data_IF_303880185311
#
_entry.id   IF_303880185311
#
_cell.length_a   1.000
_cell.length_b   1.000
_cell.length_c   1.000
_cell.angle_alpha   90.00
_cell.angle_beta   90.00
_cell.angle_gamma   90.00
#
_symmetry.space_group_name_H-M   'P 1'
#
loop_
_entity.id
_entity.type
_entity.pdbx_description
1 polymer ?
#
# COMPACT_ATOMS: atom_id res chain seq x y z
N UNK A 1 -22.86 83.47 -64.00
CA UNK A 1 -22.72 83.15 -65.05
C UNK A 1 -21.51 82.05 -64.51
N UNK A 2 -21.14 80.80 -64.71
CA UNK A 2 -20.48 80.19 -64.67
C UNK A 2 -20.17 79.23 -62.84
N UNK A 3 -20.57 78.05 -62.64
CA UNK A 3 -19.82 77.20 -62.07
C UNK A 3 -18.08 76.41 -62.86
N UNK A 4 -17.60 76.06 -62.22
CA UNK A 4 -17.39 74.81 -61.26
C UNK A 4 -16.09 74.36 -60.60
N UNK A 5 -16.26 73.61 -59.69
CA UNK A 5 -15.06 72.17 -59.40
C UNK A 5 -15.96 71.60 -58.22
N UNK A 6 -16.19 69.98 -58.34
CA UNK A 6 -16.67 69.36 -57.72
C UNK A 6 -15.11 68.09 -57.85
N UNK A 7 -14.59 67.36 -56.49
CA UNK A 7 -14.86 66.02 -56.18
C UNK A 7 -15.42 65.11 -55.14
N UNK A 8 -15.34 63.90 -55.45
CA UNK A 8 -16.48 63.06 -54.78
C UNK A 8 -16.66 62.23 -54.14
N UNK A 9 -17.77 61.84 -53.57
CA UNK A 9 -18.58 60.47 -53.12
C UNK A 9 -17.41 59.66 -51.98
N UNK A 10 -18.28 59.59 -50.93
CA UNK A 10 -18.30 58.42 -50.37
C UNK A 10 -19.62 58.25 -49.20
N UNK A 11 -20.62 57.86 -49.24
CA UNK A 11 -20.70 56.07 -49.19
C UNK A 11 -20.90 55.45 -47.75
N UNK A 12 -22.05 56.14 -47.52
CA UNK A 12 -22.88 54.69 -46.62
C UNK A 12 -22.73 54.65 -45.25
N UNK A 13 -23.22 54.93 -44.41
CA UNK A 13 -23.33 54.52 -43.04
C UNK A 13 -24.04 52.87 -42.84
N UNK A 14 -23.08 51.74 -42.59
CA UNK A 14 -23.98 50.90 -41.69
C UNK A 14 -23.37 50.74 -40.64
N UNK A 15 -24.82 50.80 -39.76
CA UNK A 15 -25.18 50.48 -38.50
C UNK A 15 -24.36 49.05 -37.96
N UNK A 16 -23.43 48.80 -37.63
CA UNK A 16 -23.03 47.45 -37.34
C UNK A 16 -23.21 47.39 -35.86
N UNK A 17 -24.27 47.25 -35.25
CA UNK A 17 -24.42 46.49 -33.92
C UNK A 17 -23.45 45.63 -33.52
N UNK A 18 -22.62 46.19 -32.76
CA UNK A 18 -21.30 44.81 -31.78
C UNK A 18 -22.58 44.37 -30.71
N UNK A 19 -22.84 43.09 -31.36
CA UNK A 19 -23.26 41.93 -30.26
C UNK A 19 -22.08 41.79 -30.09
N UNK A 20 -21.58 42.01 -28.27
CA UNK A 20 -21.00 41.62 -27.71
C UNK A 20 -21.24 40.40 -26.94
N UNK A 21 -21.02 38.78 -27.55
CA UNK A 21 -21.59 37.80 -27.18
C UNK A 21 -20.40 37.21 -26.04
N UNK A 22 -20.69 38.34 -24.81
CA UNK A 22 -20.11 37.58 -23.32
C UNK A 22 -21.08 36.48 -23.46
N UNK A 23 -20.20 35.47 -23.77
CA UNK A 23 -20.48 33.65 -22.96
C UNK A 23 -20.58 34.11 -21.74
N UNK A 24 -22.01 34.26 -21.65
CA UNK A 24 -21.94 34.07 -19.73
C UNK A 24 -21.75 32.77 -19.34
N UNK A 25 -20.56 32.52 -18.81
CA UNK A 25 -19.97 31.35 -18.24
C UNK A 25 -20.79 30.73 -17.20
N UNK A 26 -21.33 30.16 -17.48
CA UNK A 26 -22.44 29.30 -16.34
C UNK A 26 -21.53 28.59 -15.49
N UNK A 27 -21.62 28.62 -13.90
CA UNK A 27 -20.94 28.24 -12.96
C UNK A 27 -21.53 26.65 -12.95
N UNK A 28 -21.23 26.18 -12.06
CA UNK A 28 -21.24 24.85 -11.70
C UNK A 28 -22.92 24.92 -10.70
N UNK A 29 -22.30 26.16 -9.78
CA UNK A 29 -23.19 26.48 -8.74
C UNK A 29 -25.18 26.53 -10.05
N UNK A 30 -24.80 26.85 -10.58
CA UNK A 30 -26.50 27.17 -11.33
C UNK A 30 -27.01 25.78 -11.75
N UNK A 31 -26.35 24.46 -11.68
CA UNK A 31 -26.80 23.65 -12.05
C UNK A 31 -27.55 22.43 -10.57
N UNK A 32 -28.96 22.34 -10.69
CA UNK A 32 -29.23 21.61 -9.47
C UNK A 32 -28.85 20.61 -9.06
N UNK A 33 -29.14 20.98 -7.93
CA UNK A 33 -27.89 20.23 -7.14
C UNK A 33 -28.53 18.27 -6.89
N UNK A 34 -29.53 18.19 -7.41
CA UNK A 34 -30.37 16.61 -7.41
C UNK A 34 -29.71 16.28 -9.50
N UNK A 35 -29.01 16.97 -10.00
CA UNK A 35 -28.59 16.50 -10.91
C UNK A 35 -26.64 16.18 -10.66
N UNK A 36 -26.40 17.09 -10.17
CA UNK A 36 -24.84 17.24 -8.92
C UNK A 36 -24.69 15.77 -8.38
N UNK A 37 -25.55 15.45 -7.71
CA UNK A 37 -25.77 14.31 -6.80
C UNK A 37 -25.78 13.10 -7.83
N UNK A 38 -26.92 13.17 -7.94
CA UNK A 38 -27.61 12.10 -8.69
C UNK A 38 -26.62 11.79 -10.63
N UNK A 39 -26.35 12.03 -11.18
CA UNK A 39 -25.28 12.17 -12.88
C UNK A 39 -23.75 12.22 -12.61
N UNK A 40 -23.78 13.46 -11.87
CA UNK A 40 -22.31 14.07 -11.58
C UNK A 40 -21.15 12.92 -10.56
N UNK A 41 -21.45 13.20 -9.43
CA UNK A 41 -20.82 12.73 -8.34
C UNK A 41 -21.01 10.99 -7.96
N UNK A 42 -21.74 10.68 -8.54
CA UNK A 42 -21.60 9.07 -8.94
C UNK A 42 -20.85 8.76 -9.91
N UNK A 43 -20.49 9.36 -10.73
CA UNK A 43 -19.49 8.80 -11.65
C UNK A 43 -17.93 9.00 -11.94
N UNK A 44 -17.74 9.84 -10.11
CA UNK A 44 -16.52 9.80 -9.60
C UNK A 44 -16.07 8.75 -8.98
N UNK A 45 -14.12 8.66 -9.28
CA UNK A 45 -13.83 7.61 -8.48
C UNK A 45 -13.36 8.84 -7.25
N UNK A 46 -13.10 7.85 -6.24
CA UNK A 46 -12.85 8.58 -4.62
C UNK A 46 -12.04 9.36 -5.04
N UNK A 47 -11.01 9.82 -5.50
CA UNK A 47 -9.81 10.53 -5.72
C UNK A 47 -10.47 12.17 -5.99
N UNK A 48 -11.36 11.77 -7.52
CA UNK A 48 -11.78 12.99 -7.96
C UNK A 48 -13.24 13.25 -7.02
N UNK A 49 -13.69 12.68 -6.18
CA UNK A 49 -14.77 13.23 -5.49
C UNK A 49 -13.85 13.60 -4.38
N UNK A 50 -12.99 13.09 -3.58
CA UNK A 50 -12.50 13.74 -2.78
C UNK A 50 -11.92 15.48 -2.47
N UNK A 51 -11.66 15.17 -4.44
CA UNK A 51 -11.11 17.02 -4.88
C UNK A 51 -12.52 17.74 -4.66
N UNK A 52 -13.33 17.02 -5.11
CA UNK A 52 -14.56 17.96 -5.67
C UNK A 52 -15.07 18.56 -3.87
N UNK A 53 -14.75 17.48 -2.76
CA UNK A 53 -15.23 18.13 -1.54
C UNK A 53 -14.63 19.47 -1.31
N UNK A 54 -13.48 19.87 -1.61
CA UNK A 54 -12.72 20.77 -1.57
C UNK A 54 -12.59 21.94 -2.29
N UNK A 55 -13.20 21.62 -3.35
CA UNK A 55 -13.43 22.66 -4.00
C UNK A 55 -14.40 24.16 -3.99
N UNK A 56 -16.13 23.64 -3.46
CA UNK A 56 -16.74 24.73 -2.44
C UNK A 56 -17.30 24.08 -1.37
N UNK A 57 -18.17 25.08 -0.29
CA UNK A 57 -18.93 24.68 0.46
C UNK A 57 -19.70 23.55 0.31
N UNK A 58 -20.62 23.89 -1.21
CA UNK A 58 -22.08 23.58 -1.46
C UNK A 58 -21.26 21.78 -2.14
N UNK A 59 -20.17 21.95 -2.93
CA UNK A 59 -19.98 20.53 -3.59
C UNK A 59 -19.15 19.59 -2.08
N UNK A 60 -18.88 19.99 -1.29
CA UNK A 60 -18.73 19.65 0.05
C UNK A 60 -19.93 18.70 0.74
N UNK A 61 -20.92 19.70 0.41
CA UNK A 61 -22.10 19.16 1.63
C UNK A 61 -22.62 18.18 0.48
N UNK A 62 -22.91 18.16 -0.43
CA UNK A 62 -23.16 17.23 -1.50
C UNK A 62 -22.70 16.13 -1.48
N UNK A 63 -21.23 16.13 -1.68
CA UNK A 63 -20.09 15.41 -1.33
C UNK A 63 -19.88 14.03 -0.18
N UNK A 64 -21.06 14.61 0.71
CA UNK A 64 -20.42 14.41 2.32
C UNK A 64 -21.62 12.91 2.21
N UNK A 65 -22.48 12.46 1.11
CA UNK A 65 -23.31 11.33 1.50
C UNK A 65 -22.64 9.65 1.49
N UNK A 66 -23.17 9.16 2.50
CA UNK A 66 -22.46 7.85 3.01
C UNK A 66 -22.45 7.08 1.66
N UNK A 67 -23.86 6.70 1.25
CA UNK A 67 -23.93 6.34 -0.44
C UNK A 67 -22.75 6.57 -1.11
N UNK A 68 -22.73 7.87 -1.96
CA UNK A 68 -21.80 7.79 -2.62
C UNK A 68 -20.09 7.06 -2.45
N UNK A 69 -19.56 7.25 -0.96
CA UNK A 69 -18.14 6.38 -0.91
C UNK A 69 -18.77 5.33 -0.36
N UNK A 70 -19.59 4.40 -0.37
CA UNK A 70 -19.72 3.30 0.13
C UNK A 70 -19.77 2.59 -1.31
N UNK A 71 -20.39 3.48 -2.56
CA UNK A 71 -19.94 2.87 -4.14
C UNK A 71 -18.84 2.79 -4.48
N UNK A 72 -17.97 3.76 -3.70
CA UNK A 72 -16.84 4.40 -4.45
C UNK A 72 -15.60 3.09 -3.63
N UNK A 73 -16.13 2.67 -2.29
CA UNK A 73 -15.36 1.80 -1.73
C UNK A 73 -15.40 0.43 -2.17
N UNK A 74 -16.41 0.06 -2.20
CA UNK A 74 -17.16 -1.03 -2.76
C UNK A 74 -16.72 -1.61 -4.56
N UNK A 75 -16.40 -0.27 -5.36
CA UNK A 75 -15.76 -0.49 -6.64
C UNK A 75 -14.32 -0.37 -6.37
N UNK A 76 -13.68 0.00 -5.38
CA UNK A 76 -12.30 0.08 -5.58
C UNK A 76 -11.75 -1.12 -4.26
N UNK A 77 -12.58 -1.81 -3.49
CA UNK A 77 -12.15 -2.85 -2.57
C UNK A 77 -13.54 -3.49 -2.33
N UNK A 78 -13.76 -4.54 -3.27
CA UNK A 78 -14.99 -5.78 -2.96
C UNK A 78 -15.20 -6.47 -1.62
N UNK A 79 -13.58 -6.50 -1.10
CA UNK A 79 -13.78 -6.55 0.51
C UNK A 79 -14.63 -6.13 1.29
N UNK A 80 -14.96 -4.73 0.92
CA UNK A 80 -15.60 -3.57 1.66
C UNK A 80 -17.21 -4.38 1.71
N UNK A 81 -17.79 -5.11 0.78
CA UNK A 81 -19.16 -5.08 0.75
C UNK A 81 -19.35 -6.67 1.52
N UNK A 82 -18.23 -7.69 2.47
CA UNK A 82 -18.55 -8.12 2.99
C UNK A 82 -19.14 -7.66 4.62
N UNK A 83 -20.21 -8.22 5.00
CA UNK A 83 -21.28 -7.91 6.36
C UNK A 83 -20.45 -7.55 7.27
N UNK A 84 -19.21 -8.22 7.79
CA UNK A 84 -18.61 -8.12 8.82
C UNK A 84 -18.08 -6.21 8.32
N UNK A 85 -17.26 -5.99 7.29
CA UNK A 85 -16.25 -5.07 7.51
C UNK A 85 -17.63 -4.39 7.10
N UNK A 86 -18.81 -4.13 6.76
CA UNK A 86 -20.11 -3.67 6.71
C UNK A 86 -19.94 -2.45 7.56
N UNK A 87 -20.34 -3.82 8.52
CA UNK A 87 -21.14 -3.86 9.97
C UNK A 87 -19.48 -2.85 11.13
N UNK A 88 -18.27 -2.95 10.71
CA UNK A 88 -17.70 -2.46 11.36
C UNK A 88 -17.20 -0.70 11.00
N UNK A 89 -17.26 -0.70 9.34
CA UNK A 89 -17.06 0.55 8.74
C UNK A 89 -18.42 1.66 9.27
N UNK A 90 -19.64 0.66 9.43
CA UNK A 90 -20.48 1.40 9.92
C UNK A 90 -20.41 2.47 11.40
N UNK A 91 -19.44 2.02 12.27
CA UNK A 91 -18.75 2.29 13.52
C UNK A 91 -17.96 3.08 13.47
N UNK A 92 -17.40 3.58 12.09
CA UNK A 92 -16.44 4.38 12.08
C UNK A 92 -17.10 6.32 12.38
N UNK A 93 -16.20 7.84 12.74
CA UNK A 93 -16.80 8.53 12.83
C UNK A 93 -17.25 8.94 11.30
N UNK A 94 -16.71 8.53 10.45
CA UNK A 94 -17.72 9.02 9.47
C UNK A 94 -17.47 7.79 8.16
N UNK A 95 -18.00 6.72 8.65
CA UNK A 95 -18.06 5.77 7.77
C UNK A 95 -17.20 5.41 6.57
N UNK A 96 -17.37 4.98 5.62
CA UNK A 96 -17.14 4.33 4.61
C UNK A 96 -16.05 6.18 3.92
N UNK A 97 -16.60 7.24 4.37
CA UNK A 97 -15.92 8.45 3.82
C UNK A 97 -14.57 8.50 4.47
N UNK A 98 -14.22 8.46 5.91
CA UNK A 98 -13.27 7.74 6.68
C UNK A 98 -12.47 6.82 6.58
N UNK A 99 -13.33 5.64 5.71
CA UNK A 99 -12.80 4.16 5.79
C UNK A 99 -11.97 4.48 4.34
N UNK A 100 -12.51 5.26 3.39
CA UNK A 100 -11.82 5.55 2.17
C UNK A 100 -10.23 6.46 2.41
N UNK A 101 -10.21 7.57 3.24
CA UNK A 101 -9.60 8.54 3.58
C UNK A 101 -8.33 7.89 4.31
N UNK A 102 -8.66 6.63 4.85
CA UNK A 102 -7.62 6.31 6.03
C UNK A 102 -7.24 4.83 4.70
N UNK A 103 -7.33 4.14 3.97
CA UNK A 103 -6.85 3.63 3.17
C UNK A 103 -6.56 3.84 1.94
N UNK A 104 -6.61 5.20 1.25
CA UNK A 104 -5.99 6.12 0.76
C UNK A 104 -5.94 7.55 1.08
N UNK A 105 -4.72 8.30 0.53
CA UNK A 105 -3.83 7.32 0.03
C UNK A 105 -3.17 6.43 0.50
N UNK A 106 -2.28 5.69 0.22
CA UNK A 106 -1.23 4.72 0.60
C UNK A 106 -0.05 5.28 1.59
N UNK A 107 0.32 4.89 2.53
CA UNK A 107 1.34 5.11 3.60
C UNK A 107 2.85 5.78 2.78
N UNK A 108 3.35 6.93 3.82
CA UNK A 108 4.72 6.90 3.10
C UNK A 108 5.60 6.76 3.99
N UNK A 109 7.00 6.12 4.16
CA UNK A 109 7.88 6.77 5.00
C UNK A 109 8.48 7.83 4.83
N UNK A 110 8.16 8.73 5.74
CA UNK A 110 8.91 10.40 6.14
C UNK A 110 10.84 9.86 5.98
N UNK A 111 10.98 10.96 4.74
CA UNK A 111 12.59 10.90 5.32
C UNK A 111 13.17 11.01 6.95
N UNK A 112 14.10 10.28 7.02
CA UNK A 112 14.93 10.77 8.37
C UNK A 112 14.90 11.87 9.19
N UNK A 113 15.06 13.11 8.35
CA UNK A 113 15.02 14.76 8.84
C UNK A 113 13.56 15.03 9.03
N UNK A 114 12.53 14.56 8.88
CA UNK A 114 10.96 15.29 8.60
C UNK A 114 10.29 14.35 9.82
N UNK A 115 11.12 13.77 10.62
CA UNK A 115 10.45 12.73 11.69
C UNK A 115 10.64 13.25 12.90
N UNK A 116 9.03 14.20 12.94
CA UNK A 116 8.30 14.77 14.04
C UNK A 116 9.01 13.67 15.43
N UNK A 117 9.47 14.40 16.61
CA UNK A 117 9.18 13.73 17.83
C UNK A 117 7.99 13.05 17.82
N UNK A 118 7.94 11.68 18.26
CA UNK A 118 7.09 11.10 18.23
C UNK A 118 5.91 11.37 20.02
N UNK A 119 4.98 11.87 19.71
CA UNK A 119 4.37 12.31 21.37
C UNK A 119 4.30 10.71 21.82
N UNK A 120 4.30 11.17 23.25
CA UNK A 120 4.92 10.33 24.69
C UNK A 120 3.67 9.11 24.37
N UNK A 121 3.90 8.03 23.70
CA UNK A 121 3.26 6.80 23.98
C UNK A 121 2.10 6.93 24.97
N UNK A 122 0.64 7.27 24.56
CA UNK A 122 -0.25 7.13 24.92
C UNK A 122 -0.48 5.91 25.17
N UNK A 123 -0.45 5.34 26.36
CA UNK A 123 -1.13 3.89 26.45
C UNK A 123 -2.47 3.93 25.37
N UNK A 124 -2.13 2.97 24.48
CA UNK A 124 -3.04 2.76 23.54
C UNK A 124 -4.20 1.83 23.93
N UNK A 125 -5.97 1.68 24.18
CA UNK A 125 -6.33 0.84 24.31
C UNK A 125 -6.01 -0.48 23.66
N UNK A 126 -5.94 -1.48 24.51
CA UNK A 126 -5.50 -2.65 23.78
C UNK A 126 -6.37 -2.92 22.38
N UNK A 127 -5.79 -2.71 21.72
CA UNK A 127 -6.02 -3.51 20.00
C UNK A 127 -6.88 -5.05 20.76
N UNK A 128 -8.22 -5.41 20.31
CA UNK A 128 -8.59 -6.21 20.92
C UNK A 128 -8.81 -7.56 19.63
N UNK A 129 -9.22 -6.73 18.21
CA UNK A 129 -9.43 -7.40 16.91
C UNK A 129 -8.75 -6.59 16.21
N UNK A 130 -8.21 -7.38 14.73
CA UNK A 130 -7.75 -6.71 13.61
C UNK A 130 -8.53 -7.21 12.44
N UNK A 131 -9.29 -6.57 12.23
CA UNK A 131 -10.02 -6.84 10.23
C UNK A 131 -9.11 -6.82 9.65
N UNK A 132 -8.67 -8.21 7.90
CA UNK A 132 -8.03 -7.92 6.97
C UNK A 132 -9.23 -8.10 5.81
N UNK A 133 -9.05 -6.93 5.16
CA UNK A 133 -10.18 -7.19 4.50
C UNK A 133 -8.94 -6.95 3.28
N UNK A 134 -9.09 -7.97 2.33
CA UNK A 134 -7.77 -8.87 1.15
C UNK A 134 -8.17 -8.74 -0.18
N UNK A 135 -8.01 -8.02 -1.04
CA UNK A 135 -8.53 -7.98 -2.38
C UNK A 135 -7.25 -8.07 -3.67
N UNK A 136 -7.12 -9.17 -4.09
CA UNK A 136 -6.20 -9.50 -5.38
C UNK A 136 -6.86 -9.27 -6.82
N UNK A 137 -5.92 -8.48 -7.90
CA UNK A 137 -6.46 -7.97 -9.08
C UNK A 137 -5.59 -8.75 -9.83
N UNK A 138 -5.68 -8.97 -11.35
CA UNK A 138 -5.05 -8.98 -12.56
C UNK A 138 -6.20 -8.42 -13.39
N UNK A 139 -5.05 -7.52 -14.13
CA UNK A 139 -5.88 -6.65 -15.23
C UNK A 139 -6.97 -5.75 -15.03
N UNK A 140 -7.24 -5.60 -13.76
CA UNK A 140 -7.81 -4.79 -13.10
C UNK A 140 -9.54 -5.52 -13.23
N UNK A 141 -9.04 -7.01 -13.26
CA UNK A 141 -9.97 -8.01 -12.75
C UNK A 141 -9.81 -8.83 -11.63
N UNK A 142 -11.09 -8.87 -10.62
CA UNK A 142 -10.66 -9.03 -9.71
C UNK A 142 -10.72 -10.79 -9.63
N UNK A 143 -9.03 -11.17 -8.96
CA UNK A 143 -8.86 -12.79 -8.39
C UNK A 143 -9.41 -13.18 -7.48
N UNK A 144 -9.21 -12.83 -6.10
CA UNK A 144 -10.00 -12.93 -5.21
C UNK A 144 -9.92 -11.94 -4.31
N UNK A 145 -11.52 -11.77 -3.15
CA UNK A 145 -11.68 -10.96 -2.12
C UNK A 145 -11.48 -12.05 -0.98
N UNK A 146 -11.31 -11.34 0.02
CA UNK A 146 -11.45 -12.05 1.34
C UNK A 146 -11.17 -11.15 2.58
N UNK A 147 -11.51 -12.01 3.69
CA UNK A 147 -11.82 -11.13 5.19
C UNK A 147 -11.52 -12.29 5.94
N UNK A 148 -10.72 -11.50 7.06
CA UNK A 148 -10.20 -12.31 8.15
C UNK A 148 -10.24 -11.61 9.04
N UNK A 149 -11.29 -11.63 10.63
CA UNK A 149 -10.93 -11.11 11.73
C UNK A 149 -9.96 -12.14 12.24
N UNK A 150 -8.63 -11.83 13.06
CA UNK A 150 -7.75 -12.24 14.09
C UNK A 150 -7.80 -11.63 15.14
N UNK A 151 -8.00 -12.30 16.26
CA UNK A 151 -7.73 -12.06 17.75
C UNK A 151 -6.30 -11.56 17.79
N UNK A 152 -6.12 -10.33 18.97
CA UNK A 152 -4.82 -10.05 19.46
C UNK A 152 -4.32 -10.13 20.63
N UNK A 153 -5.43 -10.54 21.60
CA UNK A 153 -5.28 -10.42 23.16
C UNK A 153 -4.40 -12.13 23.28
N UNK A 154 -4.69 -12.58 22.88
CA UNK A 154 -4.35 -14.00 23.33
C UNK A 154 -2.45 -14.05 23.12
N UNK A 155 -1.58 -14.22 24.35
CA UNK A 155 -0.39 -14.56 24.59
C UNK A 155 0.02 -15.49 23.93
N UNK A 156 -0.44 -16.26 23.18
CA UNK A 156 0.43 -17.09 21.50
C UNK A 156 0.21 -16.04 20.63
N UNK A 157 -0.52 -15.34 20.16
CA UNK A 157 -0.26 -13.86 19.26
C UNK A 157 0.70 -13.10 19.49
N UNK A 158 0.58 -12.57 21.02
CA UNK A 158 1.73 -11.56 21.56
C UNK A 158 3.11 -11.95 21.86
N UNK A 159 3.21 -13.41 21.55
CA UNK A 159 4.68 -13.82 21.60
C UNK A 159 4.80 -14.53 20.42
N UNK A 160 3.85 -14.96 19.62
CA UNK A 160 4.51 -15.40 17.99
C UNK A 160 4.65 -14.11 17.01
N UNK A 161 5.73 -14.50 15.96
CA UNK A 161 5.61 -13.82 14.81
C UNK A 161 4.20 -13.26 14.46
N UNK A 162 3.90 -11.70 14.24
CA UNK A 162 3.30 -11.61 13.83
C UNK A 162 2.78 -12.07 12.52
N UNK A 163 2.08 -12.90 12.04
CA UNK A 163 1.60 -13.57 10.69
C UNK A 163 -0.15 -13.49 11.00
N UNK A 164 -0.22 -12.95 9.92
CA UNK A 164 -1.78 -13.35 9.36
C UNK A 164 -1.99 -13.98 8.09
N UNK A 165 -2.37 -15.34 7.85
CA UNK A 165 -2.51 -16.49 7.04
C UNK A 165 -3.80 -16.53 6.13
N UNK A 166 -4.87 -15.68 5.24
CA UNK A 166 -5.72 -15.85 4.88
C UNK A 166 -6.36 -17.24 4.61
N UNK A 167 -5.62 -17.63 3.36
CA UNK A 167 -5.62 -19.31 3.29
C UNK A 167 -5.36 -20.35 3.95
N UNK A 168 -6.37 -21.43 4.39
CA UNK A 168 -6.17 -22.65 5.41
C UNK A 168 -5.25 -23.60 4.77
N UNK A 169 -5.17 -24.32 5.31
CA UNK A 169 -4.39 -25.44 5.37
C UNK A 169 -4.83 -25.99 4.17
N UNK A 170 -3.67 -26.00 2.78
CA UNK A 170 -4.61 -27.13 1.04
C UNK A 170 -5.75 -26.14 0.96
N UNK A 171 -5.98 -25.01 1.66
CA UNK A 171 -7.01 -24.11 0.79
C UNK A 171 -6.44 -23.38 -1.08
N UNK A 172 -6.58 -23.67 -1.69
CA UNK A 172 -6.30 -23.51 -3.32
C UNK A 172 -7.00 -22.36 -3.82
N UNK A 173 -6.57 -21.45 -4.26
CA UNK A 173 -8.10 -20.64 -5.04
C UNK A 173 -7.58 -20.54 -6.68
N UNK A 174 -8.45 -21.26 -7.52
CA UNK A 174 -8.03 -20.74 -8.79
C UNK A 174 -7.83 -20.03 -9.32
N UNK A 175 -7.18 -19.48 -10.28
CA UNK A 175 -6.97 -17.84 -11.28
C UNK A 175 -7.38 -18.30 -12.66
N UNK A 176 -7.65 -17.07 -12.91
CA UNK A 176 -7.52 -17.43 -14.68
C UNK A 176 -6.66 -16.76 -15.21
N UNK A 177 -5.84 -17.06 -14.72
CA UNK A 177 -3.70 -16.47 -14.91
C UNK A 177 -3.42 -17.54 -15.46
N UNK A 178 -3.75 -17.53 -17.31
CA UNK A 178 -2.72 -18.05 -17.54
C UNK A 178 -1.03 -18.13 -17.83
N UNK A 179 -0.34 -19.53 -17.79
CA UNK A 179 1.07 -18.67 -18.38
C UNK A 179 1.14 -19.30 -19.70
N UNK A 180 1.73 -18.34 -20.63
CA UNK A 180 2.08 -18.14 -21.74
C UNK A 180 3.14 -19.59 -22.27
N UNK A 181 3.19 -20.70 -22.63
CA UNK A 181 4.23 -21.58 -22.49
C UNK A 181 4.68 -21.42 -23.88
N UNK A 182 4.51 -20.79 -24.25
CA UNK A 182 4.76 -20.72 -26.18
C UNK A 182 6.00 -19.67 -26.17
N UNK A 183 7.32 -20.33 -25.74
CA UNK A 183 8.70 -19.48 -25.57
C UNK A 183 8.54 -17.89 -25.48
N UNK A 184 7.96 -17.69 -24.52
CA UNK A 184 8.00 -16.39 -23.75
C UNK A 184 8.93 -16.83 -22.68
N UNK A 185 10.18 -15.87 -22.50
CA UNK A 185 11.14 -16.26 -20.92
C UNK A 185 10.62 -15.62 -19.84
N UNK A 186 10.93 -16.26 -19.01
CA UNK A 186 10.58 -16.49 -17.71
C UNK A 186 10.52 -15.08 -17.41
N UNK A 187 11.63 -14.63 -17.49
CA UNK A 187 12.11 -13.01 -16.87
C UNK A 187 10.89 -12.23 -17.55
N UNK A 188 9.97 -12.15 -18.86
CA UNK A 188 9.27 -11.26 -19.25
C UNK A 188 8.01 -12.26 -18.58
N UNK A 189 7.37 -13.04 -18.20
CA UNK A 189 6.17 -13.59 -17.74
C UNK A 189 6.39 -12.89 -16.55
N UNK A 190 7.51 -12.76 -15.62
CA UNK A 190 8.02 -12.31 -14.08
C UNK A 190 7.32 -10.64 -13.99
N UNK A 191 7.90 -10.50 -15.38
CA UNK A 191 7.71 -8.82 -15.33
C UNK A 191 6.33 -8.79 -15.83
N UNK A 192 5.86 -9.61 -16.51
CA UNK A 192 4.41 -9.17 -16.92
C UNK A 192 3.35 -9.28 -15.71
N UNK A 193 3.28 -10.32 -14.94
CA UNK A 193 3.19 -10.79 -13.44
C UNK A 193 2.88 -9.47 -12.83
N UNK A 194 4.54 -8.30 -12.57
CA UNK A 194 4.46 -7.49 -11.94
C UNK A 194 3.98 -6.25 -12.34
N UNK A 195 3.48 -6.34 -13.43
CA UNK A 195 2.61 -5.18 -14.26
C UNK A 195 1.27 -5.19 -13.99
N UNK A 196 0.72 -5.94 -14.08
CA UNK A 196 -0.86 -6.65 -14.22
C UNK A 196 -1.12 -6.94 -12.97
N UNK A 197 -0.53 -7.01 -11.55
CA UNK A 197 -1.14 -8.03 -10.62
C UNK A 197 -1.23 -6.75 -9.48
N UNK A 198 -2.61 -6.27 -9.34
CA UNK A 198 -2.50 -5.59 -7.91
C UNK A 198 -3.25 -6.26 -6.93
N UNK A 199 -2.72 -5.14 -5.59
CA UNK A 199 -3.96 -6.17 -4.22
C UNK A 199 -4.06 -4.77 -3.53
N UNK A 200 -4.82 -4.97 -2.63
CA UNK A 200 -5.10 -4.09 -1.63
C UNK A 200 -5.02 -5.12 -0.13
N UNK A 201 -4.41 -4.61 0.61
CA UNK A 201 -4.44 -5.14 1.83
C UNK A 201 -4.81 -4.46 3.22
N UNK A 202 -6.03 -3.89 3.52
CA UNK A 202 -6.66 -2.73 4.68
C UNK A 202 -6.76 -4.10 5.67
N UNK A 203 -6.27 -3.19 6.89
CA UNK A 203 -6.15 -3.60 7.78
C UNK A 203 -6.90 -2.63 8.85
N UNK A 204 -8.29 -3.08 9.36
CA UNK A 204 -9.28 -2.26 10.18
C UNK A 204 -8.80 -2.52 11.83
N UNK A 205 -8.66 -1.63 12.81
CA UNK A 205 -9.04 -1.44 14.00
C UNK A 205 -10.28 -1.30 14.57
N UNK A 206 -10.45 -2.65 15.50
CA UNK A 206 -11.75 -2.46 15.79
C UNK A 206 -11.60 -1.38 17.16
N UNK A 207 -11.15 -1.54 17.95
CA UNK A 207 -11.28 -0.93 18.92
C UNK A 207 -10.45 0.52 19.02
N UNK A 208 -9.08 1.06 18.09
CA UNK A 208 -9.00 2.06 17.87
C UNK A 208 -9.42 3.01 16.82
N UNK A 209 -11.14 2.23 15.56
CA UNK A 209 -11.91 2.82 15.01
C UNK A 209 -10.76 3.35 14.23
N UNK A 210 -9.79 2.68 12.95
CA UNK A 210 -8.65 3.47 12.23
C UNK A 210 -8.49 2.42 11.37
N UNK A 211 -8.11 2.71 10.05
CA UNK A 211 -8.12 1.93 8.94
C UNK A 211 -6.42 2.29 8.53
N UNK A 212 -5.72 1.39 7.67
CA UNK A 212 -4.32 1.31 7.26
C UNK A 212 -4.47 0.51 6.05
N UNK A 213 -4.16 0.64 4.52
CA UNK A 213 -3.66 -0.14 3.82
C UNK A 213 -2.12 -0.05 3.96
N UNK A 214 -2.21 -1.72 4.00
CA UNK A 214 -0.34 -2.41 4.45
C UNK A 214 -0.15 -2.56 3.01
N UNK A 215 -0.70 -2.86 2.00
CA UNK A 215 -0.18 -2.71 0.87
C UNK A 215 0.52 -1.83 -0.03
N UNK A 216 1.71 -2.14 -0.76
CA UNK A 216 1.99 -1.23 -1.63
C UNK A 216 1.19 -0.91 -3.20
N UNK A 217 0.31 -1.95 -3.21
CA UNK A 217 -0.92 -1.30 -4.61
C UNK A 217 -0.26 -2.20 -5.44
N UNK A 218 0.95 -1.96 -6.06
CA UNK A 218 1.66 -2.62 -6.88
C UNK A 218 2.67 -3.91 -6.13
N UNK A 219 3.28 -5.14 -6.96
CA UNK A 219 4.24 -5.70 -6.50
C UNK A 219 5.52 -4.84 -6.38
N UNK A 220 6.26 -5.03 -4.84
CA UNK A 220 7.99 -4.54 -5.06
C UNK A 220 8.77 -5.99 -5.01
N UNK A 221 8.15 -7.05 -5.32
CA UNK A 221 9.08 -7.89 -5.82
C UNK A 221 8.12 -9.22 -6.50
N UNK A 222 8.59 -9.48 -7.37
CA UNK A 222 8.09 -11.03 -8.40
C UNK A 222 9.07 -11.80 -8.38
N UNK A 223 8.88 -13.26 -7.88
CA UNK A 223 10.49 -14.22 -7.69
C UNK A 223 9.82 -15.12 -8.10
N UNK A 224 10.63 -16.29 -8.24
CA UNK A 224 10.56 -17.52 -9.00
C UNK A 224 10.57 -17.95 -7.83
N UNK A 225 10.51 -18.79 -6.20
CA UNK A 225 10.93 -19.61 -5.37
C UNK A 225 12.07 -21.14 -6.19
N UNK A 226 12.92 -21.44 -5.65
CA UNK A 226 14.17 -21.64 -6.95
C UNK A 226 13.88 -23.12 -6.63
N UNK A 227 13.57 -23.59 -5.00
CA UNK A 227 12.73 -25.38 -5.22
C UNK A 227 11.71 -26.09 -5.53
N UNK A 228 10.57 -25.13 -5.29
CA UNK A 228 8.92 -25.49 -5.89
C UNK A 228 8.89 -25.12 -6.75
N UNK A 229 9.86 -23.87 -7.43
CA UNK A 229 9.58 -23.29 -8.80
C UNK A 229 8.09 -22.32 -8.87
N UNK A 230 7.54 -22.25 -7.73
CA UNK A 230 6.01 -21.21 -6.97
C UNK A 230 6.27 -20.02 -7.53
N UNK A 231 5.76 -19.42 -7.74
CA UNK A 231 5.95 -17.68 -7.89
C UNK A 231 5.47 -16.91 -6.80
N UNK A 232 6.30 -16.00 -5.87
CA UNK A 232 6.61 -15.38 -4.61
C UNK A 232 6.08 -13.90 -5.65
N UNK A 233 4.87 -13.03 -5.30
CA UNK A 233 4.67 -11.77 -5.21
C UNK A 233 4.43 -11.09 -3.61
N UNK A 234 5.30 -10.16 -3.62
CA UNK A 234 5.70 -9.22 -2.82
C UNK A 234 4.82 -8.13 -2.89
N UNK A 235 4.09 -7.72 -1.87
CA UNK A 235 3.91 -6.43 -1.42
C UNK A 235 4.25 -5.67 -0.47
N UNK A 236 4.62 -4.81 -0.60
CA UNK A 236 5.35 -3.92 1.24
C UNK A 236 5.22 -2.89 1.05
N UNK A 237 4.64 -2.22 2.37
CA UNK A 237 4.74 -1.00 2.95
C UNK A 237 5.80 -0.95 3.92
N UNK A 238 6.83 -0.08 3.55
CA UNK A 238 7.80 0.69 4.99
C UNK A 238 7.51 1.22 5.83
N UNK A 239 7.87 1.33 7.12
CA UNK A 239 7.11 2.36 8.06
C UNK A 239 8.49 2.54 9.09
N UNK A 240 8.39 3.16 9.92
CA UNK A 240 9.21 3.77 10.91
C UNK A 240 8.79 2.68 12.31
N UNK A 241 9.21 1.80 12.93
CA UNK A 241 9.76 1.51 14.13
C UNK A 241 9.66 1.63 14.84
N UNK A 242 11.01 1.12 15.81
CA UNK A 242 11.24 1.43 16.83
C UNK A 242 11.90 2.98 17.11
N UNK A 243 12.02 3.71 18.28
CA UNK A 243 12.42 5.14 17.99
C UNK A 243 14.02 5.28 18.28
N UNK A 244 14.24 3.83 18.86
CA UNK A 244 15.50 3.80 19.24
C UNK A 244 16.55 3.67 17.77
N UNK A 245 17.43 4.63 18.11
CA UNK A 245 18.48 4.75 16.28
C UNK A 245 19.57 3.77 16.85
N UNK A 246 19.42 2.87 15.70
CA UNK A 246 20.11 1.53 15.38
C UNK A 246 19.72 0.62 15.95
N UNK A 247 18.71 0.37 16.08
CA UNK A 247 18.00 -0.80 16.43
C UNK A 247 17.71 -1.53 15.17
N UNK A 248 17.47 -3.14 15.20
CA UNK A 248 16.99 -3.84 14.36
C UNK A 248 15.60 -3.29 13.78
N UNK A 249 14.62 -2.71 14.50
CA UNK A 249 13.10 -2.40 14.29
C UNK A 249 13.23 -0.74 14.00
N UNK A 250 14.28 -0.24 13.77
CA UNK A 250 14.33 1.31 13.34
C UNK A 250 13.11 1.37 12.27
N UNK A 251 13.56 0.33 11.13
CA UNK A 251 12.32 0.45 10.14
C UNK A 251 11.86 -1.12 9.66
N UNK A 252 10.98 -0.71 9.59
CA UNK A 252 9.87 -2.17 9.13
C UNK A 252 9.09 -2.22 8.21
N UNK A 253 9.28 -3.36 7.68
CA UNK A 253 8.42 -4.00 6.81
C UNK A 253 7.28 -4.51 7.14
N UNK A 254 6.26 -4.26 6.50
CA UNK A 254 4.83 -5.25 6.42
C UNK A 254 5.04 -5.29 5.23
N UNK A 255 4.91 -7.10 5.41
CA UNK A 255 5.20 -7.87 3.85
C UNK A 255 4.14 -8.58 3.69
N UNK A 256 3.18 -7.92 2.51
CA UNK A 256 2.41 -9.26 2.32
C UNK A 256 2.64 -10.12 0.94
N UNK A 257 2.67 -11.06 1.47
CA UNK A 257 3.31 -12.01 0.00
C UNK A 257 2.37 -13.24 -0.48
N UNK A 258 1.88 -13.24 -1.95
CA UNK A 258 0.86 -14.22 -2.51
C UNK A 258 1.80 -15.27 -3.11
N UNK A 259 2.01 -16.41 -2.93
CA UNK A 259 2.64 -16.93 -3.11
C UNK A 259 1.73 -18.29 -4.40
N UNK A 260 2.08 -18.17 -5.77
CA UNK A 260 1.13 -18.93 -6.77
C UNK A 260 2.00 -19.91 -7.00
N UNK A 261 0.84 -20.91 -6.93
CA UNK A 261 1.64 -22.50 -7.47
C UNK A 261 1.25 -22.64 -8.91
N UNK A 262 1.49 -24.12 -9.12
CA UNK A 262 1.14 -24.23 -10.91
C UNK A 262 -0.39 -25.05 -10.45
N UNK A 263 -1.56 -24.44 -11.62
CA UNK A 263 -3.17 -25.00 -11.22
C UNK A 263 -2.98 -25.72 -12.35
N UNK A 264 -4.20 -26.67 -12.53
CA UNK A 264 -4.49 -27.40 -13.85
C UNK A 264 -6.32 -26.34 -14.17
N UNK A 265 -5.79 -26.50 -15.34
CA UNK A 265 -7.05 -25.10 -15.97
C UNK A 265 -8.32 -26.61 -16.01
N UNK A 266 -9.43 -26.24 -16.13
CA UNK A 266 -10.71 -26.99 -15.98
C UNK A 266 -11.54 -26.94 -17.23
N UNK A 267 -10.53 -26.63 -18.35
CA UNK A 267 -10.35 -26.72 -20.02
C UNK A 267 -9.94 -27.91 -20.74
N UNK A 268 -9.74 -28.77 -21.30
CA UNK A 268 -8.91 -29.53 -21.53
C UNK A 268 -7.29 -29.08 -21.68
N UNK A 269 -6.74 -30.02 -21.80
CA UNK A 269 -4.33 -29.90 -22.37
C UNK A 269 -4.27 -28.62 -22.62
N UNK A 270 -3.38 -28.29 -22.35
CA UNK A 270 -2.14 -27.43 -22.61
C UNK A 270 -1.90 -25.63 -21.87
N UNK A 271 -3.14 -25.16 -20.98
CA UNK A 271 -2.44 -23.95 -20.61
C UNK A 271 -2.54 -24.52 -19.12
N UNK A 272 -1.42 -24.71 -18.55
CA UNK A 272 -1.21 -24.47 -16.92
C UNK A 272 -1.88 -22.87 -16.39
N UNK A 273 -2.65 -23.03 -15.58
CA UNK A 273 -3.27 -21.98 -14.46
C UNK A 273 -2.45 -21.51 -13.29
N UNK A 274 -2.15 -20.59 -12.86
CA UNK A 274 -1.77 -20.46 -11.80
C UNK A 274 -2.87 -19.99 -10.68
N UNK A 275 -2.64 -21.32 -9.70
CA UNK A 275 -3.44 -21.13 -8.56
C UNK A 275 -2.67 -20.10 -6.97
N UNK A 276 -3.47 -19.56 -6.45
CA UNK A 276 -2.98 -19.10 -5.16
C UNK A 276 -2.88 -19.95 -4.21
N UNK A 277 -1.75 -20.64 -3.60
CA UNK A 277 -1.89 -21.48 -2.60
C UNK A 277 -1.35 -20.25 -1.34
N UNK A 278 -0.93 -19.77 -0.98
CA UNK A 278 -0.73 -18.68 0.21
C UNK A 278 -0.77 -17.44 -0.28
N UNK A 279 -1.78 -17.02 1.07
CA UNK A 279 -1.49 -15.53 0.99
C UNK A 279 -1.43 -15.05 2.79
N UNK A 280 -0.37 -14.25 3.08
CA UNK A 280 0.34 -14.16 4.05
C UNK A 280 1.01 -12.59 4.28
N UNK A 281 0.46 -11.85 5.41
CA UNK A 281 0.69 -10.91 5.88
C UNK A 281 2.35 -11.01 7.04
N UNK A 282 3.24 -10.54 7.10
CA UNK A 282 4.32 -10.42 8.15
C UNK A 282 4.83 -9.63 8.58
N UNK A 283 5.39 -9.08 9.51
CA UNK A 283 6.21 -7.95 9.98
C UNK A 283 7.50 -8.74 10.03
N UNK A 284 8.67 -7.76 9.40
CA UNK A 284 10.16 -8.15 9.53
C UNK A 284 10.63 -6.58 9.45
N UNK A 285 11.74 -6.82 10.86
CA UNK A 285 12.97 -5.91 10.52
C UNK A 285 13.84 -5.90 9.61
N UNK A 286 14.75 -4.85 9.82
CA UNK A 286 16.00 -4.80 8.86
C UNK A 286 17.22 -5.91 9.17
N UNK A 287 16.98 -6.79 9.77
CA UNK A 287 17.60 -7.76 9.84
C UNK A 287 17.11 -9.23 9.71
N UNK A 288 15.95 -8.85 8.94
CA UNK A 288 15.01 -9.87 8.07
C UNK A 288 14.59 -11.08 9.56
N UNK A 289 14.58 -10.73 10.44
CA UNK A 289 13.37 -11.33 11.90
C UNK A 289 12.33 -10.81 11.58
N UNK A 290 11.17 -11.57 12.01
CA UNK A 290 9.72 -11.62 11.97
C UNK A 290 9.63 -10.81 13.28
N UNK A 291 9.15 -10.29 13.40
CA UNK A 291 9.09 -9.20 14.81
C UNK A 291 7.46 -9.80 15.58
N UNK A 292 7.45 -10.19 16.97
CA UNK A 292 6.47 -10.93 17.79
C UNK A 292 4.51 -9.71 17.49
N UNK A 293 3.70 -10.48 17.52
CA UNK A 293 2.53 -9.50 17.19
C UNK A 293 2.36 -8.35 18.55
N UNK A 294 3.11 -8.46 19.31
CA UNK A 294 2.71 -7.63 20.48
C UNK A 294 3.91 -6.02 20.15
N UNK A 295 5.21 -6.19 19.64
CA UNK A 295 5.88 -5.28 19.35
C UNK A 295 5.34 -5.21 17.66
N UNK A 296 4.74 -5.87 16.58
CA UNK A 296 4.54 -5.13 15.69
C UNK A 296 2.93 -4.26 15.94
N UNK A 297 1.86 -4.38 16.52
CA UNK A 297 0.80 -3.88 17.16
C UNK A 297 0.96 -2.64 17.48
N UNK A 298 2.25 -2.37 18.19
CA UNK A 298 2.62 -1.07 18.79
C UNK A 298 3.03 -0.14 17.65
N UNK A 299 3.68 -0.50 16.34
CA UNK A 299 4.43 -0.08 15.10
C UNK A 299 2.89 0.47 14.18
N UNK A 300 2.36 -1.18 14.38
CA UNK A 300 0.66 -0.43 13.40
C UNK A 300 0.13 0.65 14.00
N UNK A 301 -0.24 0.55 15.00
CA UNK A 301 -0.81 1.60 15.98
C UNK A 301 -0.63 2.84 15.81
N UNK A 302 1.04 2.94 15.42
CA UNK A 302 1.42 4.37 15.19
C UNK A 302 1.88 4.66 13.72
N UNK A 303 1.30 3.78 13.29
CA UNK A 303 0.88 3.96 11.74
C UNK A 303 0.03 4.30 11.49
N UNK A 304 -1.34 4.06 11.71
CA UNK A 304 -2.19 4.67 12.15
C UNK A 304 -2.79 5.58 12.38
N UNK A 305 -2.29 6.28 13.31
CA UNK A 305 -2.71 7.50 14.21
C UNK A 305 -1.46 8.59 12.91
N UNK A 306 -0.45 8.28 12.93
CA UNK A 306 0.84 9.70 12.63
C UNK A 306 1.42 8.94 11.28
N UNK A 307 0.93 8.35 10.86
CA UNK A 307 1.91 7.41 9.08
C UNK A 307 1.70 9.18 8.48
N UNK A 308 2.35 9.04 8.34
CA UNK A 308 2.40 10.29 6.79
C UNK A 308 1.46 9.39 5.29
N UNK A 309 0.49 9.78 5.15
CA UNK A 309 0.32 9.22 3.90
C UNK A 309 0.38 10.29 2.54
N UNK A 310 0.23 10.03 1.54
CA UNK A 310 0.73 10.57 0.22
C UNK A 310 0.73 9.58 -0.87
N UNK A 311 -0.20 10.42 -2.00
CA UNK A 311 -0.13 9.78 -3.54
C UNK A 311 1.01 9.52 -3.95
N UNK A 312 1.14 8.40 -4.47
CA UNK A 312 2.69 7.95 -5.66
C UNK A 312 3.09 8.89 -6.43
N UNK A 313 3.97 9.52 -6.61
CA UNK A 313 4.36 10.58 -7.65
C UNK A 313 4.85 9.62 -9.10
N UNK A 314 5.32 8.67 -9.27
CA UNK A 314 5.38 8.20 -9.92
C UNK A 314 5.02 6.08 -9.77
N UNK A 315 4.72 5.52 -10.72
CA UNK A 315 4.86 4.38 -10.79
C UNK A 315 5.83 3.28 -10.45
N UNK A 316 6.56 2.40 -9.44
CA UNK A 316 7.60 1.96 -8.96
C UNK A 316 8.36 2.62 -7.63
N UNK A 317 7.71 3.65 -7.06
CA UNK A 317 7.78 4.26 -5.97
C UNK A 317 8.16 4.19 -4.64
N UNK A 318 7.34 2.80 -5.01
CA UNK A 318 7.12 1.68 -3.04
C UNK A 318 8.10 0.98 -3.58
N UNK A 319 8.55 0.02 -4.90
CA UNK A 319 9.50 -0.52 -5.65
C UNK A 319 11.20 -0.04 -5.36
N UNK A 320 11.18 1.69 -5.21
CA UNK A 320 12.26 1.89 -5.08
C UNK A 320 12.62 2.21 -3.23
N UNK A 321 11.22 2.34 -2.61
CA UNK A 321 11.45 2.57 -0.95
C UNK A 321 11.69 1.14 -0.62
N UNK A 322 11.49 -0.12 -1.71
CA UNK A 322 11.99 -1.35 -0.81
C UNK A 322 13.10 -2.06 -1.58
N UNK A 323 13.49 -1.45 -2.30
CA UNK A 323 15.00 -1.46 -2.69
C UNK A 323 16.23 -0.53 -1.75
N UNK A 324 15.50 0.57 -1.59
CA UNK A 324 16.02 1.30 -0.12
C UNK A 324 15.91 0.09 1.08
N UNK A 325 15.34 0.27 1.58
CA UNK A 325 15.03 -1.04 2.40
C UNK A 325 16.02 -2.14 2.55
N UNK A 326 16.29 -2.87 1.23
CA UNK A 326 16.97 -4.07 0.96
C UNK A 326 18.44 -3.89 0.79
N UNK A 327 18.46 -2.85 0.64
CA UNK A 327 20.12 -2.28 0.97
C UNK A 327 20.43 -1.68 2.26
N UNK A 328 19.85 -0.88 2.97
CA UNK A 328 19.83 -1.21 4.65
C UNK A 328 19.73 -2.48 5.21
N UNK A 329 18.96 -3.59 4.91
CA UNK A 329 19.38 -4.89 5.42
C UNK A 329 20.80 -5.68 5.17
N UNK A 330 21.29 -5.54 3.79
CA UNK A 330 22.43 -5.92 3.40
C UNK A 330 23.63 -4.98 3.88
N UNK A 331 23.71 -3.99 3.71
CA UNK A 331 24.62 -3.13 4.95
C UNK A 331 24.24 -3.38 6.05
N UNK A 332 23.45 -3.28 6.83
CA UNK A 332 23.59 -3.92 8.26
C UNK A 332 24.30 -5.67 8.55
N UNK A 333 23.64 -6.16 7.67
CA UNK A 333 24.28 -7.45 7.36
C UNK A 333 25.91 -7.56 7.14
N UNK A 334 26.38 -6.49 6.45
CA UNK A 334 27.68 -6.73 6.30
C UNK A 334 28.43 -5.99 7.49
N UNK A 335 27.74 -5.10 8.20
CA UNK A 335 28.74 -4.72 9.74
C UNK A 335 29.11 -5.39 10.81
N UNK A 336 27.50 -6.05 10.89
CA UNK A 336 27.99 -7.41 11.99
C UNK A 336 28.48 -8.46 11.38
N UNK A 337 28.87 -8.84 10.03
CA UNK A 337 29.61 -9.81 9.75
C UNK A 337 31.46 -9.51 9.92
N UNK A 338 31.30 -8.08 9.43
CA UNK A 338 32.36 -7.29 9.86
C UNK A 338 33.35 -7.86 11.48
N UNK A 339 31.31 -7.26 12.59
CA UNK A 339 32.13 -7.19 14.02
C UNK A 339 31.87 -8.59 14.18
N UNK A 340 31.44 -9.68 13.92
CA UNK A 340 31.68 -11.26 14.23
C UNK A 340 33.03 -11.62 13.88
N UNK A 341 33.54 -11.02 12.11
CA UNK A 341 35.18 -11.56 12.47
C UNK A 341 36.10 -10.57 13.04
N UNK A 342 35.94 -9.75 13.92
CA UNK A 342 36.27 -8.75 14.51
C UNK A 342 36.96 -9.65 16.13
N UNK A 343 35.62 -10.13 16.29
CA UNK A 343 35.47 -10.53 17.38
C UNK A 343 36.32 -11.73 17.59
N UNK A 344 35.80 -12.84 16.03
CA UNK A 344 36.84 -14.19 16.31
C UNK A 344 38.25 -13.94 16.21
N UNK A 345 38.71 -13.15 15.32
CA UNK A 345 39.94 -12.49 15.30
C UNK A 345 40.52 -11.80 16.87
N UNK A 346 40.09 -11.43 17.71
CA UNK A 346 40.35 -10.80 18.73
C UNK A 346 40.59 -12.00 19.74
N UNK A 347 39.92 -12.96 19.46
CA UNK A 347 39.62 -14.58 20.37
C UNK A 347 40.71 -15.34 20.16
N UNK A 348 40.70 -15.30 18.73
CA UNK A 348 41.86 -16.16 18.30
C UNK A 348 43.40 -15.61 19.02
N UNK A 349 43.50 -14.27 18.86
CA UNK A 349 44.66 -13.82 19.51
C UNK A 349 45.11 -13.83 20.51
N UNK A 350 43.94 -13.71 21.60
CA UNK A 350 43.66 -13.91 23.23
C UNK A 350 44.03 -15.58 22.97
N UNK A 351 43.57 -16.38 22.47
CA UNK A 351 43.86 -17.54 22.60
C UNK A 351 45.71 -18.49 22.37
N UNK A 352 45.82 -17.63 21.23
CA UNK A 352 47.21 -17.41 21.35
C UNK A 352 48.23 -17.00 22.19
N UNK A 353 47.81 -15.94 22.69
CA UNK A 353 48.92 -15.11 23.84
C UNK A 353 48.69 -16.27 25.13
N UNK A 354 47.55 -17.08 24.89
CA UNK A 354 47.18 -17.83 26.36
C UNK A 354 48.41 -19.20 26.09
N UNK A 355 48.42 -20.21 24.77
CA UNK A 355 48.93 -20.69 24.65
C UNK A 355 50.82 -20.53 24.33
N UNK A 356 51.16 -19.44 23.83
CA UNK A 356 52.38 -18.96 24.18
C UNK A 356 53.00 -19.01 25.58
N UNK A 357 52.09 -17.77 26.09
CA UNK A 357 52.66 -17.96 27.66
C UNK A 357 52.70 -18.87 28.52
N UNK A 358 51.82 -19.88 28.26
CA UNK A 358 51.87 -21.47 28.41
C UNK A 358 52.42 -22.28 28.70
N UNK A 359 53.40 -22.24 26.99
CA UNK A 359 54.47 -22.95 26.82
C UNK A 359 56.05 -22.51 27.19
N UNK A 360 55.92 -21.09 27.19
CA UNK A 360 56.89 -20.45 27.70
C UNK A 360 57.09 -20.71 29.01
N UNK A 361 56.31 -20.53 30.58
CA UNK A 361 56.40 -20.93 31.55
C UNK A 361 57.17 -22.59 31.41
N UNK A 362 56.33 -23.64 30.62
CA UNK A 362 56.63 -24.47 30.88
C UNK A 362 58.24 -24.77 30.16
N UNK A 363 58.45 -24.04 29.66
CA UNK A 363 60.60 -24.22 28.67
C UNK A 363 61.25 -23.15 29.61
N UNK A 364 60.94 -22.53 30.41
CA UNK A 364 61.58 -21.57 30.80
C UNK A 364 61.60 -21.71 32.61
N UNK A 365 61.01 -22.84 32.80
CA UNK A 365 60.86 -23.65 34.07
C UNK A 365 62.12 -24.86 34.24
#
# INVERSE_FOLDING_TARGET
MASPIRPPIAAADDHQHGRSHEAATASITTVHSDIIRSHILTRLDGPALAAVTCASAQLSALSSDDALWRDVCASTWPSTQDPLVRQVISTLPSSHRSFFSDSYPLLHRPKPSRQKKRPAYKFPSPTTELISAVDLFYKDELVFSKVQANETESGWFRCSPFRVDLLGPKELLPTFITRNSAGADDDEWLSHLEENLTMSWIVIDTALKRVVNLSSREPVSVQRHWLTGDILVLYGTIVAGEPRKGSAAEVVQFGAVVTFGAGKSKGGVGEDCLEVTEVSLQVEDMEGRSLNGRDSLVILEAAMEGGQRRKARKRGEAKEQFKEFEEMKRERRRQQHRAERALDLACIAVGVTIFVTFWSYILFR
#
